data_IF_159245419711
#
_entry.id   IF_159245419711
#
_cell.length_a   1.000
_cell.length_b   1.000
_cell.length_c   1.000
_cell.angle_alpha   90.00
_cell.angle_beta   90.00
_cell.angle_gamma   90.00
#
_symmetry.space_group_name_H-M   'P 1'
#
loop_
_entity.id
_entity.type
_entity.pdbx_description
1 polymer ?
#
# COMPACT_ATOMS: atom_id res chain seq x y z
N UNK A 1 -2.99 16.79 -6.17
CA UNK A 1 -3.65 15.82 -7.65
C UNK A 1 -2.43 15.58 -8.02
N UNK A 2 -1.95 14.18 -8.52
CA UNK A 2 -0.76 13.58 -8.65
C UNK A 2 -0.43 14.33 -10.00
N UNK A 3 0.52 14.55 -11.10
CA UNK A 3 0.87 15.20 -12.19
C UNK A 3 1.06 13.58 -13.45
N UNK A 4 0.50 12.79 -13.22
CA UNK A 4 0.79 11.62 -13.59
C UNK A 4 0.06 10.62 -13.01
N UNK A 5 0.06 8.96 -13.51
CA UNK A 5 -0.29 8.45 -12.60
C UNK A 5 0.94 7.50 -11.52
N UNK A 6 1.94 8.20 -11.95
CA UNK A 6 3.16 7.95 -10.43
C UNK A 6 4.19 8.66 -10.39
N UNK A 7 3.80 9.76 -10.50
CA UNK A 7 4.62 11.46 -9.85
C UNK A 7 3.26 12.36 -9.26
N UNK A 8 4.11 12.45 -7.73
CA UNK A 8 3.11 13.42 -7.48
C UNK A 8 3.38 15.18 -8.31
N UNK A 9 2.29 16.25 -7.72
CA UNK A 9 2.79 17.39 -8.36
C UNK A 9 3.90 18.17 -7.98
N UNK A 10 5.31 18.98 -8.91
CA UNK A 10 6.16 19.41 -8.42
C UNK A 10 5.43 20.41 -8.43
N UNK A 11 6.38 21.84 -7.39
CA UNK A 11 6.61 23.35 -7.50
C UNK A 11 7.63 23.96 -7.68
N UNK A 12 7.93 24.26 -9.09
CA UNK A 12 9.20 24.69 -8.99
C UNK A 12 9.78 25.60 -8.82
N UNK A 13 8.77 26.90 -8.45
CA UNK A 13 9.29 28.31 -8.20
C UNK A 13 9.44 28.06 -6.83
N UNK A 14 9.15 26.87 -5.86
CA UNK A 14 9.45 26.23 -4.63
C UNK A 14 10.60 25.36 -4.39
N UNK A 15 11.15 25.18 -5.68
CA UNK A 15 12.28 24.20 -5.90
C UNK A 15 11.50 22.58 -5.31
N UNK A 16 10.32 22.35 -5.31
CA UNK A 16 9.63 21.46 -4.45
C UNK A 16 9.82 20.23 -5.88
N UNK A 17 10.32 19.35 -5.97
CA UNK A 17 10.30 17.98 -6.99
C UNK A 17 9.09 17.31 -6.93
N UNK A 18 9.11 16.36 -8.17
CA UNK A 18 8.28 15.66 -8.70
C UNK A 18 8.55 14.02 -7.81
N UNK A 19 7.74 13.78 -6.93
CA UNK A 19 7.93 12.63 -6.05
C UNK A 19 7.29 11.52 -7.17
N UNK A 20 8.39 10.61 -7.43
CA UNK A 20 7.74 9.36 -8.38
C UNK A 20 7.08 8.03 -7.17
N UNK A 21 6.34 7.38 -7.40
CA UNK A 21 5.57 6.59 -6.69
C UNK A 21 5.69 5.29 -7.45
N UNK A 22 5.63 3.68 -7.43
CA UNK A 22 5.86 2.50 -7.97
C UNK A 22 5.04 1.29 -7.78
N UNK A 23 4.00 0.91 -7.81
CA UNK A 23 3.90 -0.44 -7.42
C UNK A 23 5.42 -1.31 -6.97
N UNK A 24 4.57 -2.01 -5.58
CA UNK A 24 4.37 -3.21 -6.35
C UNK A 24 3.54 -3.97 -4.54
N UNK A 25 3.24 -5.21 -4.42
CA UNK A 25 3.24 -5.84 -2.90
C UNK A 25 4.49 -6.73 -2.90
N UNK A 26 4.89 -6.86 -3.76
CA UNK A 26 6.04 -8.28 -3.66
C UNK A 26 7.50 -7.72 -5.00
N UNK A 27 7.57 -6.84 -5.14
CA UNK A 27 8.34 -6.14 -6.13
C UNK A 27 8.56 -4.67 -6.54
N UNK A 28 9.42 -4.03 -7.18
CA UNK A 28 9.18 -2.67 -7.82
C UNK A 28 9.20 -2.88 -9.07
N UNK A 29 7.84 -2.49 -9.61
CA UNK A 29 7.11 -2.52 -10.91
C UNK A 29 7.82 -1.55 -11.39
N UNK A 30 8.32 -0.19 -11.21
CA UNK A 30 8.81 0.84 -12.12
C UNK A 30 7.37 1.77 -12.78
N UNK A 31 7.40 2.80 -13.33
CA UNK A 31 6.34 3.44 -14.68
C UNK A 31 6.07 2.97 -15.79
N UNK A 32 6.14 2.38 -16.16
CA UNK A 32 6.04 1.76 -17.58
C UNK A 32 5.47 0.33 -17.64
N UNK A 33 4.32 -0.06 -17.84
CA UNK A 33 3.73 -1.57 -18.46
C UNK A 33 4.34 -2.58 -19.44
N UNK A 34 5.33 -1.90 -20.07
CA UNK A 34 5.72 -2.54 -21.59
C UNK A 34 7.32 -2.19 -21.48
N UNK A 35 8.32 -2.69 -21.85
CA UNK A 35 9.48 -2.74 -21.98
C UNK A 35 10.24 -2.30 -20.60
N UNK A 36 10.38 -3.14 -19.88
CA UNK A 36 11.03 -2.64 -18.25
C UNK A 36 11.91 -3.15 -18.45
N UNK A 37 12.69 -2.84 -17.30
CA UNK A 37 14.10 -2.75 -16.85
C UNK A 37 13.05 -4.01 -15.65
N UNK A 38 13.91 -5.21 -15.34
CA UNK A 38 14.08 -6.36 -14.81
C UNK A 38 13.91 -5.85 -13.41
N UNK A 39 13.11 -6.65 -12.57
CA UNK A 39 12.35 -6.51 -11.33
C UNK A 39 12.84 -7.82 -10.28
N UNK A 40 13.33 -7.51 -9.44
CA UNK A 40 13.45 -8.73 -7.93
C UNK A 40 11.99 -8.81 -7.41
N UNK A 41 11.11 -10.43 -7.90
CA UNK A 41 9.93 -10.22 -7.35
C UNK A 41 10.18 -11.52 -6.26
N UNK A 42 9.34 -10.79 -5.07
CA UNK A 42 9.54 -11.70 -3.73
C UNK A 42 8.40 -12.70 -3.76
N UNK A 43 8.23 -13.61 -3.44
CA UNK A 43 6.73 -14.47 -2.85
C UNK A 43 5.44 -13.67 -2.20
N UNK A 44 4.75 -13.90 -2.75
CA UNK A 44 3.55 -13.39 -2.38
C UNK A 44 3.76 -13.17 -0.77
N UNK A 45 2.41 -12.07 -0.14
CA UNK A 45 2.46 -11.46 1.11
C UNK A 45 2.00 -12.81 2.41
N UNK A 46 1.50 -13.96 1.98
CA UNK A 46 1.05 -14.97 2.56
C UNK A 46 2.20 -16.47 2.49
N UNK A 47 2.76 -15.83 1.40
CA UNK A 47 3.73 -16.90 1.54
C UNK A 47 5.05 -16.23 2.33
N UNK A 48 5.18 -14.95 2.86
CA UNK A 48 5.92 -14.28 3.18
C UNK A 48 5.56 -14.14 4.75
N UNK A 49 4.03 -14.34 4.96
CA UNK A 49 3.52 -14.52 6.16
C UNK A 49 3.94 -15.59 6.80
N UNK A 50 3.81 -16.94 6.03
CA UNK A 50 3.85 -18.50 6.76
C UNK A 50 5.16 -18.66 6.89
N UNK A 51 5.82 -17.85 7.05
CA UNK A 51 7.50 -17.90 7.92
C UNK A 51 7.30 -17.34 8.93
N UNK A 52 6.29 -16.94 9.18
CA UNK A 52 6.41 -16.24 11.13
C UNK A 52 7.93 -15.99 11.34
N UNK A 53 8.57 -15.57 10.30
CA UNK A 53 10.02 -14.62 10.43
C UNK A 53 10.57 -13.40 10.36
N UNK A 54 10.31 -12.53 11.35
CA UNK A 54 10.17 -10.91 11.44
C UNK A 54 11.32 -10.36 10.87
N UNK A 55 12.40 -11.09 11.20
CA UNK A 55 14.01 -10.88 10.51
C UNK A 55 13.79 -11.23 8.87
N UNK A 56 13.37 -12.04 8.81
CA UNK A 56 13.73 -12.43 7.08
C UNK A 56 12.35 -11.62 6.31
N UNK A 57 11.47 -10.72 6.76
CA UNK A 57 10.39 -9.34 6.86
C UNK A 57 11.20 -8.66 6.93
N UNK A 58 12.33 -8.30 7.73
CA UNK A 58 13.00 -6.94 7.85
C UNK A 58 14.12 -6.82 6.37
N UNK A 59 14.73 -8.29 6.35
CA UNK A 59 15.70 -8.07 4.91
C UNK A 59 14.59 -8.28 3.45
N UNK A 60 13.49 -8.81 3.25
CA UNK A 60 12.87 -8.80 2.36
C UNK A 60 12.53 -7.01 2.11
N UNK A 61 12.04 -5.84 3.17
CA UNK A 61 12.29 -4.45 2.94
C UNK A 61 13.31 -4.28 2.86
N UNK A 62 14.29 -4.23 3.34
CA UNK A 62 15.53 -3.72 2.56
C UNK A 62 16.22 -4.01 1.18
N UNK A 63 15.84 -5.20 0.47
CA UNK A 63 15.61 -5.97 -0.83
C UNK A 63 14.58 -4.76 -1.70
N UNK A 64 13.60 -4.40 -1.55
CA UNK A 64 13.00 -3.62 -1.88
C UNK A 64 13.07 -2.33 -1.99
N UNK A 65 13.78 -2.10 -0.48
CA UNK A 65 14.27 -0.39 -0.55
C UNK A 65 15.53 -0.08 -2.02
N UNK A 66 16.33 -1.05 -2.34
CA UNK A 66 17.41 -0.90 -2.65
C UNK A 66 16.74 -1.12 -4.48
N UNK A 67 16.17 -1.65 -4.71
CA UNK A 67 15.10 -2.06 -5.71
C UNK A 67 14.14 -0.64 -6.09
N UNK A 68 14.01 0.17 -5.46
CA UNK A 68 13.07 1.26 -5.20
C UNK A 68 14.42 2.38 -5.43
N UNK A 69 15.41 2.55 -4.70
CA UNK A 69 16.81 3.04 -5.46
C UNK A 69 17.20 2.60 -6.68
N UNK A 70 16.99 1.72 -7.50
CA UNK A 70 17.74 1.37 -8.22
C UNK A 70 16.69 1.66 -9.58
N UNK A 71 15.12 2.12 -9.33
CA UNK A 71 13.96 2.59 -10.10
C UNK A 71 14.08 4.06 -9.81
N UNK A 72 14.67 4.87 -9.25
CA UNK A 72 14.46 6.26 -8.86
C UNK A 72 12.93 6.28 -8.16
N UNK A 73 12.40 5.28 -7.37
CA UNK A 73 11.00 5.15 -7.11
C UNK A 73 11.27 5.99 -5.20
N UNK A 74 10.75 7.22 -4.67
CA UNK A 74 10.44 7.62 -3.81
C UNK A 74 9.33 7.14 -2.78
N UNK A 75 8.12 6.75 -2.87
CA UNK A 75 7.74 5.51 -2.24
C UNK A 75 7.46 4.56 -3.17
N UNK A 76 7.35 3.63 -2.12
CA UNK A 76 6.62 2.47 -2.49
C UNK A 76 5.57 1.97 -1.95
N UNK A 77 4.41 1.69 -2.72
CA UNK A 77 3.19 1.43 -2.48
C UNK A 77 2.85 -0.12 -1.85
N UNK A 78 3.55 -0.63 -0.83
CA UNK A 78 3.57 -1.14 -0.09
C UNK A 78 3.71 -1.24 1.61
N UNK A 79 3.75 -2.72 2.39
CA UNK A 79 3.15 -3.98 2.10
C UNK A 79 1.82 -4.47 2.73
N UNK A 80 0.75 -5.50 1.64
CA UNK A 80 -0.28 -5.34 2.03
C UNK A 80 -0.70 -6.13 3.58
N UNK A 81 -1.94 -6.16 4.63
CA UNK A 81 -2.80 -6.56 5.47
C UNK A 81 -3.69 -7.14 5.43
N UNK A 82 -4.65 -6.96 4.57
CA UNK A 82 -5.57 -7.71 4.19
C UNK A 82 -5.49 -8.22 3.27
N UNK A 83 -7.02 -9.05 2.35
CA UNK A 83 -5.91 -10.13 1.61
C UNK A 83 -4.94 -9.93 0.66
N UNK A 84 -4.07 -11.01 0.64
CA UNK A 84 -2.81 -10.87 0.36
C UNK A 84 -2.17 -9.49 -0.66
N UNK A 85 -1.39 -8.45 -0.58
CA UNK A 85 -0.23 -7.99 -1.00
C UNK A 85 -0.77 -6.54 -1.48
N UNK A 86 0.27 -5.84 -0.40
CA UNK A 86 0.56 -4.22 -0.32
C UNK A 86 -0.09 -3.35 0.78
N UNK A 87 0.19 -2.43 1.32
CA UNK A 87 -0.09 -1.38 2.24
C UNK A 87 -0.85 -0.22 2.08
N UNK A 88 -2.55 -0.89 1.70
CA UNK A 88 -3.95 -0.96 1.00
C UNK A 88 -4.20 -2.29 1.14
N UNK A 89 -5.64 -2.63 0.95
CA UNK A 89 -6.26 -1.00 0.77
C UNK A 89 -6.94 -1.02 2.45
N UNK A 90 -6.35 0.30 3.02
CA UNK A 90 -7.14 0.40 4.26
C UNK A 90 -8.70 1.37 4.20
N UNK A 91 -9.53 0.47 4.52
CA UNK A 91 -9.68 -0.74 5.32
C UNK A 91 -10.88 -1.41 4.57
N UNK A 92 -11.28 -3.13 4.28
CA UNK A 92 -11.99 -3.51 3.89
C UNK A 92 -12.00 -3.97 2.62
N UNK A 93 -11.39 -4.26 1.64
CA UNK A 93 -11.31 -4.20 0.33
C UNK A 93 -10.87 -5.95 0.38
N UNK A 94 -11.90 -6.57 0.46
CA UNK A 94 -11.61 -8.24 1.10
C UNK A 94 -12.41 -9.16 -0.32
N UNK A 95 -12.99 -8.69 -1.26
CA UNK A 95 -13.52 -9.02 -2.56
C UNK A 95 -13.13 -7.92 -3.67
N UNK A 96 -13.12 -8.85 -5.08
CA UNK A 96 -12.76 -7.70 -5.82
C UNK A 96 -14.21 -7.62 -6.83
N UNK A 97 -14.86 -8.19 -6.44
CA UNK A 97 -16.28 -7.83 -7.09
C UNK A 97 -16.76 -6.85 -6.99
N UNK A 98 -17.29 -5.46 -7.92
CA UNK A 98 -17.56 -4.16 -7.57
C UNK A 98 -16.93 -3.87 -6.52
N UNK A 99 -15.75 -3.98 -6.03
CA UNK A 99 -14.74 -3.21 -5.21
C UNK A 99 -15.09 -1.62 -5.29
N UNK A 100 -15.54 -0.74 -6.11
CA UNK A 100 -15.79 0.72 -6.22
C UNK A 100 -17.03 0.78 -5.73
N UNK A 101 -18.31 -0.15 -5.67
CA UNK A 101 -19.37 0.33 -5.52
C UNK A 101 -20.12 -0.17 -4.40
N UNK A 102 -19.32 -1.84 -3.92
CA UNK A 102 -19.58 -2.67 -2.76
C UNK A 102 -19.63 -1.84 -1.56
N UNK A 103 -20.68 -1.99 -0.31
CA UNK A 103 -20.50 -1.43 0.48
C UNK A 103 -20.42 -2.70 1.84
N UNK A 104 -19.05 -2.93 2.78
CA UNK A 104 -18.94 -2.84 3.34
C UNK A 104 -19.39 -2.99 4.64
N UNK A 105 -20.72 -3.51 5.34
CA UNK A 105 -21.24 -3.37 6.68
C UNK A 105 -20.64 -4.50 7.50
N UNK A 106 -20.44 -3.68 8.31
CA UNK A 106 -19.41 -4.56 9.39
C UNK A 106 -19.63 -3.76 10.96
N UNK A 107 -19.74 -4.94 12.18
CA UNK A 107 -19.55 -3.97 13.79
C UNK A 107 -18.41 -2.89 14.03
N UNK A 108 -18.35 -2.75 14.82
CA UNK A 108 -17.40 -1.58 15.25
C UNK A 108 -16.45 -2.69 15.74
N UNK A 109 -16.66 -3.63 16.68
CA UNK A 109 -15.80 -4.74 17.46
C UNK A 109 -15.10 -5.10 16.22
N UNK A 110 -15.53 -5.96 14.99
CA UNK A 110 -15.15 -6.47 14.19
C UNK A 110 -14.16 -5.72 13.06
N UNK A 111 -13.86 -4.47 13.14
CA UNK A 111 -13.73 -3.47 12.47
C UNK A 111 -12.65 -3.18 13.22
N UNK A 112 -12.18 -3.08 14.42
CA UNK A 112 -11.25 -2.66 15.09
C UNK A 112 -10.25 -4.09 15.58
N UNK A 113 -10.41 -5.19 15.80
CA UNK A 113 -9.82 -6.51 16.06
C UNK A 113 -9.45 -7.02 15.27
N UNK A 114 -10.05 -6.95 13.82
CA UNK A 114 -9.37 -7.97 12.38
C UNK A 114 -8.83 -6.90 11.41
N UNK A 115 -9.34 -5.80 11.21
CA UNK A 115 -9.30 -5.50 10.41
C UNK A 115 -8.27 -4.02 9.88
N UNK A 116 -8.44 -3.04 11.42
CA UNK A 116 -7.63 -1.91 11.53
C UNK A 116 -6.68 -2.74 12.24
N UNK A 117 -6.53 -3.60 13.10
CA UNK A 117 -5.30 -3.92 14.46
C UNK A 117 -3.91 -4.12 13.47
N UNK A 118 -4.19 -4.99 12.09
CA UNK A 118 -2.53 -4.92 11.32
C UNK A 118 -2.10 -3.42 11.46
N UNK A 119 -2.89 -2.63 10.49
CA UNK A 119 -2.66 -1.19 10.30
C UNK A 119 -2.11 -0.64 11.91
N UNK A 120 -2.56 -0.59 12.82
CA UNK A 120 -2.35 -0.18 13.60
C UNK A 120 -1.27 -0.86 14.57
N UNK A 121 -0.60 -2.06 14.23
CA UNK A 121 0.57 -2.27 14.87
C UNK A 121 1.81 -1.84 13.75
N UNK A 122 1.15 -1.74 12.71
CA UNK A 122 2.37 -0.99 11.33
C UNK A 122 2.54 0.23 11.33
N UNK A 123 1.66 1.01 11.96
CA UNK A 123 1.88 2.01 12.46
C UNK A 123 2.86 2.60 13.47
N UNK A 124 2.27 1.78 14.54
CA UNK A 124 3.08 2.21 15.84
C UNK A 124 4.42 1.74 16.04
N UNK A 125 4.40 0.44 15.04
CA UNK A 125 6.13 -0.42 14.87
C UNK A 125 6.77 0.40 13.77
N UNK A 126 6.55 0.50 12.70
CA UNK A 126 7.24 1.21 11.41
C UNK A 126 7.14 2.23 11.30
N UNK A 127 6.01 3.27 11.52
CA UNK A 127 5.98 4.79 11.43
C UNK A 127 6.12 4.96 9.73
N UNK A 128 5.14 4.26 9.01
CA UNK A 128 5.09 4.76 7.06
C UNK A 128 4.90 6.11 6.88
N UNK A 129 5.81 6.25 6.35
CA UNK A 129 5.21 8.06 5.53
C UNK A 129 3.97 8.09 4.95
N UNK A 130 2.96 7.00 4.43
CA UNK A 130 2.14 7.44 3.72
C UNK A 130 0.88 5.81 4.15
N UNK A 131 -0.06 6.33 4.11
CA UNK A 131 -1.41 5.07 3.99
C UNK A 131 -2.17 5.18 2.26
N UNK A 132 -2.38 4.30 1.85
CA UNK A 132 -3.43 4.58 0.65
C UNK A 132 -4.85 3.62 1.60
N UNK A 133 -5.96 4.49 1.35
CA UNK A 133 -7.18 4.49 1.47
C UNK A 133 -7.66 3.32 0.54
N UNK A 134 -8.90 2.50 0.72
CA UNK A 134 -9.68 1.68 0.09
C UNK A 134 -10.69 2.45 -0.71
N UNK A 135 -11.22 1.50 -1.97
CA UNK A 135 -11.80 1.86 -2.88
C UNK A 135 -13.36 1.95 -2.29
N UNK A 136 -13.47 0.98 -1.55
CA UNK A 136 -14.97 0.27 -0.97
C UNK A 136 -15.48 1.66 -0.29
N UNK A 137 -16.82 1.30 0.21
CA UNK A 137 -17.51 2.15 1.13
C UNK A 137 -17.20 0.79 2.07
N UNK A 138 -17.79 1.66 3.73
CA UNK A 138 -17.59 1.43 5.45
C UNK A 138 -18.55 1.67 6.15
N UNK A 139 -19.65 1.07 6.02
CA UNK A 139 -20.65 1.59 6.71
C UNK A 139 -21.65 2.99 6.14
N UNK A 140 -21.23 2.66 4.88
CA UNK A 140 -22.03 3.86 3.61
C UNK A 140 -21.47 4.94 3.15
N UNK A 141 -19.97 5.29 3.77
CA UNK A 141 -19.01 6.59 3.35
C UNK A 141 -18.13 5.45 2.68
N UNK A 142 -17.53 6.41 1.46
CA UNK A 142 -16.47 5.97 0.54
C UNK A 142 -15.11 6.03 1.91
N UNK A 143 -14.20 5.08 1.96
CA UNK A 143 -12.84 5.22 2.63
C UNK A 143 -12.16 6.78 2.58
N UNK A 144 -12.10 6.99 1.65
CA UNK A 144 -11.37 8.32 0.60
C UNK A 144 -11.85 9.76 1.51
N UNK A 145 -13.29 9.50 2.12
CA UNK A 145 -13.69 10.43 2.76
C UNK A 145 -14.56 9.87 4.35
N UNK A 146 -14.08 9.29 4.31
CA UNK A 146 -14.67 8.63 6.03
C UNK A 146 -13.38 8.96 7.58
N UNK A 147 -14.20 10.37 7.49
CA UNK A 147 -13.09 10.95 8.79
C UNK A 147 -12.83 10.22 9.87
N UNK A 148 -14.09 9.83 10.18
CA UNK A 148 -13.96 8.65 11.56
C UNK A 148 -12.68 7.45 11.39
N UNK A 149 -12.23 7.58 10.09
CA UNK A 149 -11.25 6.20 10.32
C UNK A 149 -10.00 6.84 9.54
N UNK A 150 -9.81 7.99 9.10
CA UNK A 150 -8.12 9.09 8.57
C UNK A 150 -7.77 9.76 10.10
#
# INVERSE_FOLDING_TARGET
MGSDFWHTAGIPRLNIPKLRMSDGPNGVRGAKFFDRFPAARLPCGTALGATWNKELMKEAGELIARECHAKSAHVWLGPTVNIASSLKHLVLNDMEHERTLVDCRISQRALREIYLLPCQLAIRNANPWALMTAYNRVNGLHMCENSDIL
#
